data_IF_815478043854
#
_entry.id   IF_815478043854
#
_cell.length_a   1.000
_cell.length_b   1.000
_cell.length_c   1.000
_cell.angle_alpha   90.00
_cell.angle_beta   90.00
_cell.angle_gamma   90.00
#
_symmetry.space_group_name_H-M   'P 1'
#
loop_
_entity.id
_entity.type
_entity.pdbx_description
1 polymer ?
#
# COMPACT_ATOMS: atom_id res chain seq x y z
N UNK A 1 11.05 18.31 -4.37
CA UNK A 1 10.80 16.46 -3.87
C UNK A 1 10.34 15.82 -4.81
N UNK A 2 10.60 15.02 -6.04
CA UNK A 2 9.89 13.58 -6.95
C UNK A 2 8.59 13.36 -6.40
N UNK A 3 7.37 13.59 -7.10
CA UNK A 3 6.12 12.78 -7.17
C UNK A 3 6.23 11.60 -7.92
N UNK A 4 7.81 10.85 -8.34
CA UNK A 4 7.70 9.63 -9.19
C UNK A 4 8.04 8.52 -7.88
N UNK A 5 8.83 8.75 -6.55
CA UNK A 5 8.71 8.39 -5.50
C UNK A 5 7.41 7.33 -4.90
N UNK A 6 6.25 8.39 -5.50
CA UNK A 6 5.08 7.69 -4.38
C UNK A 6 4.35 6.42 -5.73
N UNK A 7 4.52 6.31 -7.21
CA UNK A 7 4.64 5.40 -7.94
C UNK A 7 5.16 4.04 -7.91
N UNK A 8 6.07 4.08 -7.49
CA UNK A 8 7.67 2.96 -7.72
C UNK A 8 6.92 2.05 -7.13
N UNK A 9 6.74 0.90 -7.76
CA UNK A 9 6.30 -0.52 -7.07
C UNK A 9 7.22 -1.25 -6.46
N UNK A 10 8.19 -0.74 -5.56
CA UNK A 10 8.84 -1.00 -4.90
C UNK A 10 9.34 -1.74 -3.17
N UNK A 11 7.65 -1.44 -2.68
CA UNK A 11 7.37 -2.10 -1.66
C UNK A 11 6.51 -3.77 -1.76
N UNK A 12 7.03 -4.29 -0.46
CA UNK A 12 6.62 -5.16 -0.36
C UNK A 12 5.01 -4.98 0.53
N UNK A 13 4.27 -6.46 0.91
CA UNK A 13 3.22 -6.07 1.83
C UNK A 13 3.97 -5.58 3.47
N UNK A 14 4.60 -5.87 3.74
CA UNK A 14 5.31 -5.50 5.13
C UNK A 14 5.61 -3.62 5.08
N UNK A 15 6.98 -3.54 3.94
CA UNK A 15 6.85 -2.02 3.74
C UNK A 15 5.58 -1.23 3.59
N UNK A 16 5.14 -1.87 2.72
CA UNK A 16 3.63 -0.90 2.46
C UNK A 16 2.76 -0.45 3.99
N UNK A 17 2.63 -1.73 4.74
CA UNK A 17 2.07 -1.06 6.42
C UNK A 17 3.17 -0.45 7.09
N UNK A 18 4.32 -0.65 6.61
CA UNK A 18 5.19 0.30 7.39
C UNK A 18 5.14 1.86 7.15
N UNK A 19 4.66 1.62 5.55
CA UNK A 19 5.03 3.54 5.23
C UNK A 19 3.65 3.83 5.80
N UNK A 20 2.50 3.00 5.93
CA UNK A 20 0.92 3.91 6.46
C UNK A 20 1.46 3.88 7.44
N UNK A 21 2.08 2.80 8.72
CA UNK A 21 1.82 3.25 9.85
C UNK A 21 2.65 4.24 10.53
N UNK A 22 3.83 3.91 10.33
CA UNK A 22 4.77 4.99 10.54
C UNK A 22 5.27 6.27 10.02
N UNK A 23 5.02 6.04 8.79
CA UNK A 23 5.78 7.28 8.22
C UNK A 23 3.86 8.19 8.08
N UNK A 24 2.59 8.09 7.53
CA UNK A 24 1.48 8.66 7.67
C UNK A 24 0.79 8.41 8.86
N UNK A 25 1.18 7.99 10.09
CA UNK A 25 0.56 7.74 11.11
C UNK A 25 -0.96 7.18 11.09
N UNK A 26 -1.03 6.57 10.35
CA UNK A 26 -2.68 6.15 9.96
C UNK A 26 -2.52 4.74 10.74
N UNK A 27 -4.21 4.43 11.28
CA UNK A 27 -4.47 3.42 12.02
C UNK A 27 -4.89 2.23 11.37
N UNK A 28 -3.90 1.86 10.55
CA UNK A 28 -3.73 0.62 9.78
C UNK A 28 -3.20 -0.58 10.50
N UNK A 29 -3.78 -2.02 10.51
CA UNK A 29 -2.84 -3.05 11.29
C UNK A 29 -2.43 -3.93 9.31
N UNK A 30 -1.23 -4.33 10.16
CA UNK A 30 -0.98 -5.58 9.18
C UNK A 30 -1.95 -6.58 8.47
N UNK A 31 -2.80 -6.64 9.61
CA UNK A 31 -3.84 -8.05 8.90
C UNK A 31 -5.05 -6.91 8.17
N UNK A 32 -4.79 -5.93 8.21
CA UNK A 32 -6.20 -4.60 7.26
C UNK A 32 -5.24 -4.98 5.95
N UNK A 33 -4.18 -4.66 5.70
CA UNK A 33 -3.22 -4.61 4.60
C UNK A 33 -3.47 -5.92 4.01
N UNK A 34 -3.38 -6.98 4.34
CA UNK A 34 -3.43 -8.54 3.79
C UNK A 34 -4.59 -8.84 3.49
N UNK A 35 -5.45 -8.41 3.86
CA UNK A 35 -7.14 -8.51 3.66
C UNK A 35 -7.05 -7.64 2.56
N UNK A 36 -6.89 -6.60 2.71
CA UNK A 36 -7.16 -5.71 1.20
C UNK A 36 -6.50 -6.28 0.37
N UNK A 37 -5.29 -6.11 -0.12
CA UNK A 37 -4.58 -7.10 -0.83
C UNK A 37 -5.37 -8.65 -1.28
N UNK A 38 -5.60 -9.60 -0.86
CA UNK A 38 -6.34 -10.73 -0.29
C UNK A 38 -8.26 -10.25 -1.26
N UNK A 39 -8.56 -9.15 -0.82
CA UNK A 39 -9.98 -8.78 -1.28
C UNK A 39 -9.79 -7.65 -3.10
N UNK A 40 -8.04 -7.72 -3.54
CA UNK A 40 -7.73 -7.02 -4.29
C UNK A 40 -8.56 -5.85 -4.60
N UNK A 41 -8.57 -4.97 -3.18
CA UNK A 41 -8.38 -3.40 -2.98
C UNK A 41 -7.68 -2.85 -3.25
N UNK A 42 -5.97 -2.99 -3.01
CA UNK A 42 -5.08 -3.05 -3.04
C UNK A 42 -4.19 -4.10 -4.44
N UNK A 43 -4.03 -3.27 -5.96
CA UNK A 43 -3.24 -3.99 -6.56
C UNK A 43 -1.58 -4.45 -6.83
N UNK A 44 -1.34 -5.61 -6.17
CA UNK A 44 0.02 -5.41 -6.38
C UNK A 44 0.74 -5.62 -8.19
N UNK A 45 1.58 -5.04 -8.43
CA UNK A 45 2.45 -5.15 -9.32
C UNK A 45 3.05 -6.34 -9.16
N UNK A 46 3.62 -6.96 -10.15
CA UNK A 46 3.71 -8.21 -10.14
C UNK A 46 5.37 -8.32 -10.58
N UNK A 47 6.03 -8.50 -10.36
CA UNK A 47 7.60 -8.07 -10.52
C UNK A 47 8.54 -9.13 -10.59
N UNK A 48 9.11 -9.90 -11.49
CA UNK A 48 9.53 -11.48 -11.13
C UNK A 48 8.35 -12.67 -10.42
N UNK A 49 8.87 -12.98 -9.63
CA UNK A 49 7.85 -13.89 -8.42
C UNK A 49 7.22 -13.35 -7.23
N UNK A 50 7.37 -12.10 -7.13
CA UNK A 50 7.05 -11.57 -6.01
C UNK A 50 5.99 -10.23 -6.15
N UNK A 51 5.21 -9.89 -5.39
CA UNK A 51 4.33 -8.70 -5.14
C UNK A 51 4.77 -7.42 -4.81
N UNK A 52 4.55 -6.38 -5.70
CA UNK A 52 5.49 -5.27 -5.15
C UNK A 52 3.91 -4.17 -5.11
N UNK A 53 4.22 -3.11 -4.34
CA UNK A 53 3.17 -2.12 -4.33
C UNK A 53 3.92 -1.04 -4.32
N UNK A 54 2.90 0.25 -4.70
CA UNK A 54 3.88 1.74 -4.37
C UNK A 54 3.23 2.48 -3.47
N UNK A 55 3.43 3.08 -2.88
CA UNK A 55 2.97 4.34 -1.87
C UNK A 55 1.84 4.80 -1.72
N UNK A 56 1.80 4.70 -3.31
CA UNK A 56 0.49 5.66 -4.10
C UNK A 56 -1.15 4.17 -3.55
N UNK A 57 -0.88 3.37 -4.18
CA UNK A 57 -1.67 2.08 -4.08
C UNK A 57 -2.06 1.84 -2.34
N UNK A 58 -1.20 2.26 -1.39
CA UNK A 58 -1.82 2.14 0.15
C UNK A 58 -2.57 3.40 0.46
N UNK A 59 -2.31 4.51 -0.11
CA UNK A 59 -2.74 6.23 0.20
C UNK A 59 -4.33 5.60 -0.58
N UNK A 60 -4.53 5.55 -1.76
CA UNK A 60 -5.93 4.98 -2.37
C UNK A 60 -6.57 4.55 -1.94
N UNK A 61 -6.41 3.09 -1.23
CA UNK A 61 -7.04 2.07 -0.60
C UNK A 61 -7.71 3.12 0.62
N UNK A 62 -6.79 3.92 1.45
CA UNK A 62 -7.11 4.59 2.48
C UNK A 62 -8.32 5.66 2.30
N UNK A 63 -8.07 6.72 1.34
CA UNK A 63 -9.12 7.25 0.78
C UNK A 63 -10.18 6.92 0.29
N UNK A 64 -10.31 5.63 -0.28
CA UNK A 64 -11.43 4.84 -1.09
C UNK A 64 -12.09 4.44 0.43
N UNK A 65 -11.71 4.02 1.73
CA UNK A 65 -12.41 3.95 3.05
C UNK A 65 -12.76 4.74 3.56
N UNK A 66 -12.09 6.17 3.87
CA UNK A 66 -12.64 7.70 3.91
C UNK A 66 -13.85 8.01 3.05
N UNK A 67 -14.38 7.88 1.70
CA UNK A 67 -15.44 8.54 1.18
C UNK A 67 -16.65 7.51 1.26
N UNK A 68 -16.73 6.68 2.49
CA UNK A 68 -17.97 5.77 2.53
C UNK A 68 -18.16 6.35 4.15
#
# INVERSE_FOLDING_TARGET
MGLRDLDRPNLTEEELFEYLHNSEELPVTRRAIKYAVMRREIVPTRLGNRNYFSKRDGLEWIKSRKAT
#
